data_IF_646636101599
#
_entry.id   IF_646636101599
#
_cell.length_a   1.000
_cell.length_b   1.000
_cell.length_c   1.000
_cell.angle_alpha   90.00
_cell.angle_beta   90.00
_cell.angle_gamma   90.00
#
_symmetry.space_group_name_H-M   'P 1'
#
loop_
_entity.id
_entity.type
_entity.pdbx_description
1 polymer ?
#
# COMPACT_ATOMS: atom_id res chain seq x y z
N UNK A 1 -11.58 28.09 -2.26
CA UNK A 1 -13.20 27.73 -2.29
C UNK A 1 -13.78 27.96 -1.09
N UNK A 2 -13.06 27.82 -0.09
CA UNK A 2 -14.26 28.42 1.27
C UNK A 2 -14.08 29.72 1.01
N UNK A 3 -13.23 30.75 0.98
CA UNK A 3 -13.94 32.42 0.83
C UNK A 3 -14.44 32.80 -0.23
N UNK A 4 -14.85 31.59 -0.96
CA UNK A 4 -15.60 32.35 -2.41
C UNK A 4 -17.15 31.35 -2.01
N UNK A 5 -17.22 30.30 -1.09
CA UNK A 5 -18.37 29.91 -0.23
C UNK A 5 -18.47 29.19 1.09
N UNK A 6 -18.45 29.94 2.09
CA UNK A 6 -18.72 29.94 3.21
C UNK A 6 -19.29 28.65 4.08
N UNK A 7 -20.13 27.92 3.11
CA UNK A 7 -21.00 26.38 3.38
C UNK A 7 -19.90 25.13 2.91
N UNK A 8 -19.07 25.60 2.79
CA UNK A 8 -18.23 24.57 2.33
C UNK A 8 -17.13 24.52 3.54
N UNK A 9 -17.14 23.22 3.81
CA UNK A 9 -16.69 22.21 4.88
C UNK A 9 -15.47 21.58 4.29
N UNK A 10 -14.70 20.59 5.32
CA UNK A 10 -13.76 19.36 5.04
C UNK A 10 -13.83 18.31 6.13
N UNK A 11 -13.75 17.33 6.10
CA UNK A 11 -13.63 16.21 6.91
C UNK A 11 -12.91 16.66 8.37
N UNK A 12 -11.52 17.18 8.34
CA UNK A 12 -11.02 17.72 9.38
C UNK A 12 -11.33 19.32 9.75
N UNK A 13 -11.30 19.92 10.41
CA UNK A 13 -12.04 21.00 10.51
C UNK A 13 -9.82 21.98 10.55
N UNK A 14 -8.96 21.29 10.88
CA UNK A 14 -7.57 22.01 11.19
C UNK A 14 -6.99 21.21 9.96
N UNK A 15 -6.09 21.97 9.79
CA UNK A 15 -4.94 21.02 9.06
C UNK A 15 -4.17 20.45 9.71
N UNK A 16 -3.86 19.30 8.79
CA UNK A 16 -4.18 19.08 7.66
C UNK A 16 -5.50 18.35 7.36
N UNK A 17 -5.96 18.95 6.42
CA UNK A 17 -7.91 18.88 6.07
C UNK A 17 -8.35 17.86 4.82
N UNK A 18 -7.67 17.03 5.59
CA UNK A 18 -8.03 15.13 5.08
C UNK A 18 -8.57 14.48 6.35
N UNK A 19 -8.99 13.21 5.62
CA UNK A 19 -9.26 12.30 6.55
C UNK A 19 -8.24 11.12 6.88
N UNK A 20 -8.30 10.01 7.70
CA UNK A 20 -6.38 9.63 8.06
C UNK A 20 -6.71 8.64 6.86
N UNK A 21 -6.76 8.43 5.62
CA UNK A 21 -6.82 8.50 4.46
C UNK A 21 -7.33 7.59 3.48
N UNK A 22 -7.28 7.46 2.60
CA UNK A 22 -8.05 6.36 1.49
C UNK A 22 -8.47 5.09 1.66
N UNK A 23 -8.99 4.32 1.97
CA UNK A 23 -9.79 2.96 2.50
C UNK A 23 -8.63 2.38 1.31
N UNK A 24 -7.94 2.46 0.61
CA UNK A 24 -7.12 1.54 -0.30
C UNK A 24 -5.65 2.23 -0.40
N UNK A 25 -4.97 1.84 -0.36
CA UNK A 25 -3.68 1.27 -0.23
C UNK A 25 -3.11 1.14 -1.39
N UNK A 26 -1.50 1.88 -2.05
CA UNK A 26 -0.84 1.77 -2.86
C UNK A 26 0.31 0.79 -2.79
N UNK A 27 0.69 0.28 -3.49
CA UNK A 27 2.04 -0.44 -3.58
C UNK A 27 2.23 -1.23 -4.92
N UNK A 28 3.15 -2.40 -4.83
CA UNK A 28 3.51 -2.94 -5.77
C UNK A 28 3.13 -4.00 -6.10
N UNK A 29 2.48 -4.57 -6.73
CA UNK A 29 2.19 -6.31 -7.37
C UNK A 29 3.00 -6.80 -7.99
N UNK A 30 3.60 -8.20 -7.26
CA UNK A 30 4.54 -8.97 -7.68
C UNK A 30 3.92 -10.01 -8.52
N UNK A 31 4.46 -10.66 -9.68
CA UNK A 31 3.92 -12.02 -9.69
C UNK A 31 4.77 -12.80 -8.94
N UNK A 32 4.42 -13.60 -8.13
CA UNK A 32 4.65 -14.75 -7.63
C UNK A 32 5.18 -16.09 -8.15
N UNK A 33 4.67 -16.41 -9.50
CA UNK A 33 4.71 -17.56 -9.92
C UNK A 33 5.81 -17.39 -11.43
N UNK A 34 6.76 -16.25 -11.18
CA UNK A 34 7.78 -15.61 -12.59
C UNK A 34 8.96 -15.16 -11.73
N UNK A 35 9.94 -16.21 -11.99
CA UNK A 35 11.12 -16.01 -11.27
C UNK A 35 11.58 -14.48 -11.87
N UNK A 36 12.50 -13.84 -10.98
CA UNK A 36 12.63 -14.50 -9.37
C UNK A 36 11.90 -13.66 -8.77
N UNK A 37 10.96 -13.22 -8.72
CA UNK A 37 9.99 -13.01 -7.70
C UNK A 37 9.15 -14.10 -7.05
N UNK A 38 9.46 -15.00 -7.40
CA UNK A 38 8.73 -16.38 -7.00
C UNK A 38 9.63 -16.67 -5.66
N UNK A 39 11.05 -16.01 -5.32
CA UNK A 39 11.94 -16.13 -4.37
C UNK A 39 11.55 -14.87 -3.39
N UNK A 40 11.30 -15.08 -2.00
CA UNK A 40 11.08 -14.07 -1.08
C UNK A 40 12.06 -13.07 -0.18
N UNK A 41 13.58 -13.64 -1.11
CA UNK A 41 14.64 -12.99 -0.74
C UNK A 41 14.54 -11.37 -1.59
N UNK A 42 14.25 -11.84 -2.72
CA UNK A 42 14.24 -11.03 -3.98
C UNK A 42 12.90 -10.14 -3.98
N UNK A 43 11.81 -10.24 -3.49
CA UNK A 43 10.81 -9.44 -3.18
C UNK A 43 11.45 -8.66 -1.88
N UNK A 44 11.80 -8.70 -0.92
CA UNK A 44 12.17 -8.04 0.57
C UNK A 44 13.61 -7.26 -0.13
N UNK A 45 14.27 -7.55 -1.27
CA UNK A 45 15.35 -6.93 -1.45
C UNK A 45 14.74 -5.90 -2.26
N UNK A 46 13.79 -5.79 -3.14
CA UNK A 46 13.06 -4.62 -3.64
C UNK A 46 12.72 -4.11 -2.87
N UNK A 47 11.86 -4.36 -1.59
CA UNK A 47 11.12 -3.30 -0.67
C UNK A 47 12.34 -2.48 -0.07
N UNK A 48 13.52 -3.20 0.85
CA UNK A 48 14.67 -2.41 0.85
C UNK A 48 15.45 -1.62 0.17
N UNK A 49 15.22 -1.99 -1.18
CA UNK A 49 16.04 -0.87 -2.19
C UNK A 49 14.88 0.17 -1.97
N UNK A 50 13.70 0.33 -2.27
CA UNK A 50 12.71 1.29 -2.51
C UNK A 50 12.98 2.46 -1.00
N UNK A 51 13.29 3.75 -1.44
CA UNK A 51 13.09 4.92 -0.75
C UNK A 51 11.51 5.66 -0.81
N UNK A 52 11.23 5.26 0.16
CA UNK A 52 10.04 5.16 0.59
C UNK A 52 9.47 6.87 0.82
N UNK A 53 10.47 7.55 1.48
CA UNK A 53 10.38 8.63 2.03
C UNK A 53 10.45 9.91 0.46
N UNK A 54 11.71 9.41 -0.38
CA UNK A 54 11.86 10.27 -1.50
C UNK A 54 10.84 10.08 -3.02
N UNK A 55 9.92 8.40 -2.46
CA UNK A 55 9.32 8.11 -3.29
C UNK A 55 7.82 9.26 -3.44
N UNK A 56 7.50 9.01 -1.88
CA UNK A 56 6.44 10.23 -1.53
C UNK A 56 6.66 11.65 -1.48
N UNK A 57 8.00 12.08 -1.48
CA UNK A 57 8.44 13.36 -1.42
C UNK A 57 7.99 13.95 -3.03
N UNK A 58 8.91 13.04 -3.45
CA UNK A 58 8.91 13.31 -5.57
C UNK A 58 7.50 13.21 -5.51
N UNK A 59 6.80 12.35 -5.57
CA UNK A 59 5.27 11.94 -6.03
C UNK A 59 4.22 12.77 -5.82
N UNK A 60 4.45 13.05 -4.31
CA UNK A 60 2.97 13.79 -3.23
C UNK A 60 3.42 14.52 -2.79
N UNK A 61 4.98 15.34 -2.73
CA UNK A 61 4.94 16.53 -2.00
C UNK A 61 5.03 16.01 -0.34
N UNK A 62 5.26 14.91 0.04
CA UNK A 62 5.32 14.13 1.25
C UNK A 62 3.78 14.20 1.77
N UNK A 63 2.72 14.10 0.79
CA UNK A 63 1.43 14.29 1.43
C UNK A 63 0.92 12.45 1.48
N UNK A 64 1.53 11.83 2.53
CA UNK A 64 1.07 10.32 2.20
C UNK A 64 1.15 9.91 3.64
N UNK A 65 0.10 8.97 3.76
CA UNK A 65 1.03 7.82 5.33
C UNK A 65 1.35 6.28 4.60
N UNK A 66 2.89 6.21 5.14
CA UNK A 66 3.19 4.94 4.74
C UNK A 66 2.32 3.67 5.42
N UNK A 67 2.43 2.63 4.80
CA UNK A 67 1.94 1.22 5.28
C UNK A 67 2.65 0.28 5.27
N UNK A 68 3.05 -0.25 6.51
CA UNK A 68 4.08 -1.28 6.48
C UNK A 68 3.13 -3.08 6.03
N UNK A 69 1.56 -2.94 6.41
CA UNK A 69 0.90 -4.28 6.19
C UNK A 69 0.01 -4.40 5.18
N UNK A 70 -0.61 -4.80 4.58
CA UNK A 70 -1.15 -5.03 2.68
C UNK A 70 -2.59 -4.86 3.25
N UNK A 71 -2.46 -3.66 3.50
CA UNK A 71 -4.12 -2.67 3.83
C UNK A 71 -3.56 -1.20 4.52
N UNK A 72 -4.43 -0.78 3.89
CA UNK A 72 -4.65 0.95 4.25
C UNK A 72 -5.01 1.49 5.74
N UNK A 73 -4.38 2.20 6.15
CA UNK A 73 -4.11 2.18 7.81
C UNK A 73 -5.16 3.79 7.80
N UNK A 74 -6.19 3.30 7.70
CA UNK A 74 -7.56 3.89 8.45
C UNK A 74 -7.87 3.90 10.28
N UNK A 75 -8.81 4.40 10.24
CA UNK A 75 -9.36 4.38 11.43
C UNK A 75 -9.97 3.35 11.95
N UNK A 76 -10.32 2.44 11.13
CA UNK A 76 -10.98 0.82 10.81
C UNK A 76 -9.52 -0.25 11.05
N UNK A 77 -8.77 0.01 10.51
CA UNK A 77 -7.65 -0.67 10.33
C UNK A 77 -6.62 -0.87 11.39
N UNK A 78 -6.13 0.62 11.43
CA UNK A 78 -5.37 0.73 12.90
C UNK A 78 -5.89 0.49 13.94
N UNK A 79 -6.66 -0.01 14.59
CA UNK A 79 -6.98 -0.62 16.02
C UNK A 79 -7.30 -2.06 16.23
N UNK A 80 -7.23 -2.55 14.76
CA UNK A 80 -7.84 -3.93 14.32
C UNK A 80 -6.29 -4.79 14.12
N UNK A 81 -5.49 -4.32 13.09
CA UNK A 81 -4.59 -4.29 12.94
C UNK A 81 -3.21 -3.56 12.87
N UNK A 82 -2.71 -2.63 12.56
CA UNK A 82 -1.44 -1.81 13.17
C UNK A 82 -1.18 -1.83 14.54
N UNK A 83 -2.01 -1.29 15.44
CA UNK A 83 -1.70 -1.19 16.95
C UNK A 83 -1.33 -2.62 17.39
N UNK A 84 -2.18 -4.05 16.98
CA UNK A 84 -2.16 -5.19 17.81
C UNK A 84 -0.81 -5.65 17.03
N UNK A 85 -0.15 -5.43 15.66
CA UNK A 85 1.04 -6.50 15.54
C UNK A 85 2.23 -5.23 15.19
N UNK A 86 2.18 -4.25 16.21
CA UNK A 86 3.42 -2.62 16.01
C UNK A 86 4.48 -3.44 16.63
N UNK A 87 4.07 -4.45 18.08
CA UNK A 87 5.43 -5.16 18.19
C UNK A 87 5.96 -6.31 17.54
N UNK A 88 5.21 -7.43 16.85
CA UNK A 88 5.17 -7.97 16.30
C UNK A 88 6.41 -7.27 15.06
N UNK A 89 6.15 -6.24 14.45
CA UNK A 89 6.62 -5.40 13.65
C UNK A 89 7.86 -5.49 13.69
N UNK A 90 7.92 -4.72 14.85
CA UNK A 90 9.48 -4.44 15.44
C UNK A 90 10.66 -5.64 15.97
N UNK A 91 9.69 -6.81 16.09
CA UNK A 91 10.24 -8.33 16.48
C UNK A 91 10.29 -8.54 15.07
N UNK A 92 9.65 -8.69 14.18
CA UNK A 92 10.07 -9.17 12.66
C UNK A 92 11.69 -9.19 12.37
N UNK A 93 12.33 -10.57 11.88
CA UNK A 93 13.45 -10.74 11.56
C UNK A 93 13.50 -11.52 10.15
N UNK A 94 14.11 -11.04 9.05
CA UNK A 94 14.62 -12.03 8.06
C UNK A 94 15.22 -13.09 8.09
N UNK A 95 15.49 -14.05 7.27
CA UNK A 95 16.08 -15.59 7.35
C UNK A 95 17.65 -15.11 7.95
N UNK A 96 18.58 -13.94 7.70
CA UNK A 96 19.39 -13.65 7.99
C UNK A 96 19.54 -12.90 9.31
N UNK A 97 18.53 -12.68 10.18
CA UNK A 97 18.49 -12.33 11.27
C UNK A 97 18.24 -10.64 11.25
N UNK A 98 18.04 -9.99 9.64
CA UNK A 98 18.05 -8.34 9.64
C UNK A 98 16.26 -8.35 9.89
N UNK A 99 16.26 -7.05 11.29
CA UNK A 99 15.21 -6.73 11.48
C UNK A 99 14.83 -5.59 10.45
N UNK A 100 13.70 -5.51 9.24
CA UNK A 100 13.75 -4.64 8.03
C UNK A 100 12.56 -3.93 8.92
N UNK A 101 12.16 -3.49 10.04
CA UNK A 101 11.31 -2.92 10.20
C UNK A 101 11.63 -1.48 10.71
N UNK A 102 11.26 -0.16 10.70
CA UNK A 102 11.51 1.09 10.83
C UNK A 102 10.65 2.16 11.38
N UNK A 103 10.59 1.92 12.83
CA UNK A 103 9.25 2.57 13.79
C UNK A 103 9.23 3.72 14.00
N UNK A 104 10.62 4.79 13.18
CA UNK A 104 10.81 6.19 13.49
C UNK A 104 10.51 6.51 12.05
N UNK A 105 10.04 6.06 11.07
CA UNK A 105 9.71 6.77 9.51
C UNK A 105 9.01 7.66 9.65
N UNK A 106 7.96 8.00 10.29
CA UNK A 106 7.17 9.16 10.52
C UNK A 106 7.83 10.75 11.12
N UNK A 107 9.10 10.31 11.86
CA UNK A 107 9.52 11.21 13.06
C UNK A 107 10.91 11.38 11.80
N UNK A 108 11.28 10.60 11.05
CA UNK A 108 12.65 10.80 9.87
C UNK A 108 11.17 11.81 8.53
N UNK A 109 10.94 11.72 8.28
CA UNK A 109 10.01 11.87 7.48
C UNK A 109 9.77 13.54 7.73
N UNK A 110 10.09 14.00 9.07
CA UNK A 110 9.22 15.22 9.52
C UNK A 110 10.72 15.87 9.25
N UNK A 111 12.11 15.39 9.92
CA UNK A 111 12.98 16.14 9.33
C UNK A 111 13.61 16.15 8.04
N UNK A 112 13.28 15.42 7.56
CA UNK A 112 13.68 15.33 6.03
C UNK A 112 13.00 16.50 5.31
N UNK A 113 11.61 17.05 5.95
CA UNK A 113 10.72 17.93 5.60
C UNK A 113 11.38 19.38 5.55
N UNK A 114 12.20 19.21 7.03
CA UNK A 114 12.15 20.34 7.96
C UNK A 114 13.63 20.60 7.01
N UNK A 115 14.46 20.02 6.56
CA UNK A 115 15.68 19.74 6.26
C UNK A 115 15.23 20.28 4.32
N UNK A 116 14.59 20.03 3.41
CA UNK A 116 14.03 20.50 2.55
C UNK A 116 13.26 22.20 2.67
N UNK A 117 13.15 22.63 3.59
CA UNK A 117 13.00 24.25 3.92
C UNK A 117 11.25 24.26 4.14
N UNK A 118 10.71 23.30 4.52
CA UNK A 118 9.67 23.39 5.15
C UNK A 118 9.64 23.82 6.55
N UNK A 119 8.34 24.66 6.62
CA UNK A 119 8.08 25.46 8.23
C UNK A 119 8.26 24.71 8.86
N UNK A 120 8.81 24.21 10.30
CA UNK A 120 8.71 23.12 11.24
C UNK A 120 7.23 23.14 11.69
N UNK A 121 6.71 24.47 12.12
CA UNK A 121 5.39 25.35 12.83
C UNK A 121 4.26 24.27 11.86
N UNK A 122 4.63 24.21 10.78
CA UNK A 122 3.38 23.30 10.13
C UNK A 122 3.52 22.21 10.10
N UNK A 123 4.68 21.41 10.45
CA UNK A 123 4.55 20.20 10.39
C UNK A 123 4.08 19.47 11.64
N UNK A 124 3.57 18.43 11.31
CA UNK A 124 3.12 17.14 12.80
C UNK A 124 4.21 17.35 14.13
N UNK A 125 3.44 16.81 15.01
CA UNK A 125 4.45 16.64 16.25
C UNK A 125 3.66 15.81 17.22
N UNK A 126 4.21 15.17 18.00
CA UNK A 126 3.75 13.87 19.15
C UNK A 126 2.96 13.07 18.66
N UNK A 127 2.11 12.80 18.55
CA UNK A 127 0.97 11.64 17.70
C UNK A 127 0.71 11.87 16.35
N UNK A 128 0.71 13.04 16.34
CA UNK A 128 0.13 13.69 14.72
C UNK A 128 1.35 13.05 14.02
N UNK A 129 2.21 13.09 14.50
CA UNK A 129 3.40 12.18 13.59
C UNK A 129 2.96 11.15 13.14
N UNK A 130 2.66 9.99 13.54
CA UNK A 130 2.00 8.69 13.50
C UNK A 130 0.54 8.96 12.76
N UNK A 131 -0.22 10.14 13.32
CA UNK A 131 -1.86 9.83 12.35
C UNK A 131 -1.53 10.72 10.66
N UNK A 132 -0.08 10.94 10.25
CA UNK A 132 0.02 11.77 9.05
C UNK A 132 1.06 10.68 8.21
N UNK A 133 1.83 10.30 8.70
CA UNK A 133 2.78 9.57 8.31
C UNK A 133 3.32 7.93 8.68
N UNK A 134 2.02 7.33 9.36
CA UNK A 134 1.86 6.17 9.77
C UNK A 134 2.76 5.70 10.75
N UNK A 135 2.76 4.74 10.84
CA UNK A 135 2.97 3.80 12.31
C UNK A 135 4.47 3.02 12.09
N UNK A 136 4.95 3.34 11.21
CA UNK A 136 6.16 3.02 10.58
C UNK A 136 6.43 1.96 9.09
N UNK A 137 7.56 1.71 8.74
CA UNK A 137 7.47 1.27 7.11
C UNK A 137 8.76 0.13 7.35
N UNK A 138 9.18 -0.09 6.23
CA UNK A 138 10.72 -0.60 5.90
C UNK A 138 11.76 0.13 6.04
N UNK A 139 13.10 -0.25 6.56
CA UNK A 139 13.81 0.04 6.45
C UNK A 139 14.60 0.82 4.86
N UNK A 140 14.92 1.44 4.61
CA UNK A 140 16.03 1.91 2.87
C UNK A 140 17.16 1.45 3.44
N UNK A 141 17.66 0.28 2.51
CA UNK A 141 19.05 -0.19 3.27
C UNK A 141 19.34 -1.29 1.81
N UNK A 142 19.93 -0.33 0.91
CA UNK A 142 20.56 -1.08 -0.69
C UNK A 142 21.72 -1.93 0.05
N UNK A 143 22.16 -1.76 1.41
CA UNK A 143 23.50 -2.42 1.33
C UNK A 143 22.87 -4.18 1.98
N UNK A 144 21.63 -4.15 2.82
CA UNK A 144 20.80 -5.34 3.06
C UNK A 144 19.97 -5.95 1.62
N UNK A 145 19.72 -4.97 0.81
CA UNK A 145 19.16 -5.54 -0.01
C UNK A 145 19.97 -6.52 -0.81
N UNK A 146 21.52 -5.67 -1.02
CA UNK A 146 22.38 -6.35 -1.88
C UNK A 146 22.70 -8.13 -1.19
N UNK A 147 22.70 -8.10 -0.14
CA UNK A 147 22.93 -9.39 0.51
C UNK A 147 21.48 -10.33 0.00
N UNK A 148 20.58 -10.05 -0.03
CA UNK A 148 19.52 -10.68 -0.30
C UNK A 148 19.38 -11.09 -1.55
N UNK A 149 19.69 -10.32 -2.67
CA UNK A 149 19.95 -10.69 -4.00
C UNK A 149 21.17 -11.38 -4.27
N UNK A 150 22.21 -11.31 -3.81
CA UNK A 150 23.60 -12.18 -3.59
C UNK A 150 22.78 -13.47 -2.81
N UNK A 151 21.88 -13.74 -2.01
CA UNK A 151 21.68 -15.20 -1.40
C UNK A 151 20.81 -16.05 -2.65
N UNK A 152 19.98 -15.04 -3.25
CA UNK A 152 18.86 -15.23 -4.11
C UNK A 152 20.19 -15.66 -5.35
N UNK A 153 20.84 -15.44 -5.41
CA UNK A 153 21.83 -15.74 -6.74
C UNK A 153 22.07 -15.08 -7.63
N UNK A 154 21.45 -13.57 -7.49
CA UNK A 154 21.82 -12.62 -8.34
C UNK A 154 23.34 -11.61 -7.50
N UNK A 155 23.62 -11.19 -8.73
CA UNK A 155 25.22 -10.25 -8.46
C UNK A 155 25.04 -9.47 -9.62
N UNK A 156 25.74 -8.48 -9.38
CA UNK A 156 25.79 -6.68 -9.91
C UNK A 156 27.26 -6.97 -10.63
N UNK A 157 26.61 -7.30 -12.10
CA UNK A 157 27.78 -7.22 -13.47
C UNK A 157 28.43 -5.83 -13.60
N UNK A 158 28.93 -5.84 -14.70
CA UNK A 158 30.22 -4.76 -14.67
C UNK A 158 29.38 -3.52 -15.56
N UNK A 159 27.67 -3.41 -15.66
CA UNK A 159 27.12 -2.71 -15.86
C UNK A 159 26.43 -1.77 -14.59
N UNK A 160 26.61 -2.30 -13.38
CA UNK A 160 26.41 -2.29 -12.19
C UNK A 160 24.94 -2.73 -11.83
N UNK A 161 23.96 -3.49 -13.07
CA UNK A 161 22.80 -3.76 -12.92
C UNK A 161 22.92 -5.75 -12.35
N UNK A 162 21.85 -5.47 -11.21
CA UNK A 162 21.75 -7.55 -11.19
C UNK A 162 21.59 -8.42 -12.30
N UNK A 163 22.48 -9.00 -12.13
CA UNK A 163 22.61 -10.36 -13.35
C UNK A 163 21.89 -11.69 -12.61
N UNK A 164 21.55 -12.69 -13.18
CA UNK A 164 20.80 -13.74 -12.75
C UNK A 164 21.91 -14.82 -12.63
N UNK A 165 21.99 -16.39 -12.40
CA UNK A 165 23.21 -17.14 -12.53
C UNK A 165 23.38 -17.59 -13.66
N UNK A 166 22.53 -17.13 -14.84
CA UNK A 166 22.94 -17.53 -16.15
C UNK A 166 23.99 -16.26 -16.98
N UNK A 167 24.02 -14.81 -15.79
CA UNK A 167 25.08 -13.95 -16.06
C UNK A 167 24.39 -12.86 -17.07
N UNK A 168 22.70 -13.22 -17.49
CA UNK A 168 22.08 -12.21 -17.84
C UNK A 168 21.74 -11.45 -16.99
N UNK A 169 21.58 -9.84 -16.97
CA UNK A 169 20.96 -8.60 -16.42
C UNK A 169 19.39 -8.78 -16.20
N UNK A 170 18.89 -9.17 -14.93
CA UNK A 170 17.54 -8.99 -15.13
C UNK A 170 16.88 -7.48 -15.01
N UNK A 171 16.00 -7.56 -16.18
CA UNK A 171 14.92 -6.57 -16.09
C UNK A 171 13.80 -6.38 -15.76
N UNK A 172 13.42 -5.68 -14.79
CA UNK A 172 11.91 -5.76 -14.39
C UNK A 172 11.06 -5.02 -15.04
N UNK A 173 10.25 -5.38 -15.65
CA UNK A 173 9.43 -4.43 -16.10
C UNK A 173 8.14 -3.84 -15.39
N UNK A 174 8.23 -2.37 -14.67
CA UNK A 174 7.30 -1.73 -13.90
C UNK A 174 6.09 -1.45 -14.71
N UNK A 175 4.91 -1.76 -14.81
CA UNK A 175 3.52 -1.61 -15.04
C UNK A 175 3.48 -0.08 -14.41
N UNK A 176 3.43 0.63 -15.43
CA UNK A 176 2.70 2.16 -14.92
C UNK A 176 1.55 2.88 -15.63
N UNK A 177 0.28 3.05 -14.91
CA UNK A 177 -0.91 4.16 -15.26
C UNK A 177 -0.07 5.05 -16.69
N UNK A 178 -1.35 5.01 -17.20
CA UNK A 178 -0.64 6.51 -18.63
C UNK A 178 -1.37 7.81 -17.89
N UNK A 179 -2.33 7.51 -17.77
CA UNK A 179 -3.19 9.15 -18.09
C UNK A 179 -4.39 9.16 -16.63
N UNK A 180 -5.12 7.88 -16.34
CA UNK A 180 -6.38 7.92 -15.55
C UNK A 180 -6.12 7.91 -14.44
N UNK A 181 -4.58 7.57 -13.71
CA UNK A 181 -4.11 7.39 -12.39
C UNK A 181 -2.51 8.40 -12.48
N UNK A 182 -3.00 9.45 -12.35
CA UNK A 182 -1.36 10.54 -12.05
C UNK A 182 -0.68 10.03 -11.25
N UNK A 183 -1.07 10.00 -10.01
CA UNK A 183 -0.83 9.44 -8.88
C UNK A 183 -0.13 8.54 -8.74
N UNK A 184 -0.43 7.33 -9.40
CA UNK A 184 0.26 5.98 -9.71
C UNK A 184 1.53 5.80 -10.53
N UNK A 185 0.83 6.80 -11.67
CA UNK A 185 1.78 7.28 -12.65
C UNK A 185 3.49 7.99 -12.07
N UNK A 186 2.93 8.89 -11.38
CA UNK A 186 4.37 9.66 -10.65
C UNK A 186 4.87 8.87 -9.61
N UNK A 187 3.95 8.11 -9.11
CA UNK A 187 5.02 6.59 -7.93
C UNK A 187 5.96 5.84 -8.42
N UNK A 188 5.05 5.37 -9.82
CA UNK A 188 5.64 4.21 -10.18
C UNK A 188 7.37 4.81 -11.15
N UNK A 189 7.15 6.09 -11.75
CA UNK A 189 8.56 6.68 -11.92
C UNK A 189 9.10 6.80 -10.62
N UNK A 190 9.04 7.06 -9.73
CA UNK A 190 9.92 7.19 -8.66
C UNK A 190 10.56 5.82 -7.71
N UNK A 191 9.43 4.86 -8.34
CA UNK A 191 9.71 3.45 -7.89
C UNK A 191 11.02 3.18 -8.55
N UNK A 192 10.76 3.56 -9.97
CA UNK A 192 11.56 3.03 -10.99
C UNK A 192 13.26 3.44 -10.91
N UNK A 193 12.81 5.34 -10.41
CA UNK A 193 14.78 5.77 -10.02
C UNK A 193 14.85 5.04 -8.82
N UNK A 194 14.08 4.91 -8.01
CA UNK A 194 15.00 4.42 -6.45
C UNK A 194 15.62 3.05 -6.83
N UNK A 195 14.40 1.85 -7.42
CA UNK A 195 15.44 1.28 -7.69
C UNK A 195 16.38 0.73 -8.52
N UNK A 196 16.62 1.61 -9.78
CA UNK A 196 17.52 1.77 -10.73
C UNK A 196 18.97 2.48 -9.63
N UNK A 197 18.90 3.71 -9.15
CA UNK A 197 20.40 3.26 -8.08
C UNK A 197 20.18 2.57 -7.00
N UNK A 198 19.60 2.16 -6.90
CA UNK A 198 19.94 0.07 -5.73
C UNK A 198 20.47 -0.74 -6.90
N UNK A 199 20.86 -0.78 -8.15
CA UNK A 199 21.04 -1.34 -9.21
C UNK A 199 20.46 -2.50 -9.79
N UNK A 200 18.92 -2.43 -9.63
CA UNK A 200 17.99 -3.06 -10.64
C UNK A 200 17.91 -2.39 -12.10
N UNK A 201 17.70 -3.16 -12.74
CA UNK A 201 17.61 -2.10 -14.28
C UNK A 201 16.12 -2.34 -14.35
N UNK A 202 15.07 -0.83 -14.44
CA UNK A 202 13.66 -0.84 -14.57
C UNK A 202 13.40 -0.27 -15.76
N UNK A 203 12.49 -0.90 -16.51
CA UNK A 203 11.88 -0.72 -17.49
C UNK A 203 10.08 0.08 -17.35
N UNK A 204 10.00 1.33 -16.54
CA UNK A 204 8.70 1.74 -16.26
C UNK A 204 7.79 1.91 -17.55
N UNK A 205 6.81 0.79 -18.02
CA UNK A 205 5.80 0.95 -18.99
C UNK A 205 4.99 1.66 -18.45
N UNK A 206 4.40 2.67 -19.22
CA UNK A 206 2.79 2.95 -19.38
C UNK A 206 1.82 2.44 -20.09
N UNK A 207 0.79 2.31 -19.47
CA UNK A 207 -0.22 1.88 -20.57
C UNK A 207 -1.39 2.49 -20.50
N UNK A 208 -2.41 2.26 -20.96
CA UNK A 208 -3.57 3.07 -21.30
C UNK A 208 -4.45 2.07 -20.37
N UNK A 209 -5.98 2.57 -19.36
CA UNK A 209 -6.67 2.39 -18.95
C UNK A 209 -7.13 0.44 -19.22
N UNK A 210 -7.40 0.00 -20.38
CA UNK A 210 -7.72 -1.08 -20.99
C UNK A 210 -6.32 -2.29 -20.83
N UNK A 211 -5.39 -1.71 -21.05
CA UNK A 211 -4.15 -2.39 -21.48
C UNK A 211 -3.63 -2.77 -20.01
N UNK A 212 -3.70 -1.95 -18.72
CA UNK A 212 -3.82 -1.66 -17.33
C UNK A 212 -4.46 -2.96 -16.72
N UNK A 213 -5.88 -3.09 -17.48
CA UNK A 213 -6.52 -4.21 -16.48
C UNK A 213 -6.65 -5.48 -17.30
N UNK A 214 -5.37 -5.48 -18.56
CA UNK A 214 -5.39 -7.30 -19.07
C UNK A 214 -4.24 -7.47 -18.47
N UNK A 215 -2.75 -6.71 -18.58
CA UNK A 215 -1.73 -7.24 -17.89
C UNK A 215 -2.21 -7.45 -16.52
N UNK A 216 -3.19 -7.15 -15.42
CA UNK A 216 -3.09 -7.36 -13.83
C UNK A 216 -3.95 -8.25 -13.83
N UNK A 217 -4.56 -8.54 -15.05
CA UNK A 217 -5.64 -9.93 -14.89
C UNK A 217 -5.19 -11.16 -15.91
N UNK A 218 -3.97 -11.25 -16.28
CA UNK A 218 -3.40 -12.34 -17.61
C UNK A 218 -2.17 -12.47 -17.01
N UNK A 219 -1.81 -13.75 -16.27
CA UNK A 219 -0.91 -14.07 -15.73
C UNK A 219 0.06 -14.48 -16.76
N UNK A 220 0.13 -14.46 -17.90
CA UNK A 220 1.30 -13.97 -18.83
C UNK A 220 1.80 -12.30 -18.88
N UNK A 221 1.32 -11.62 -19.03
CA UNK A 221 1.67 -10.55 -18.98
C UNK A 221 2.29 -9.82 -17.65
N UNK A 222 1.77 -10.42 -16.70
CA UNK A 222 2.16 -9.11 -15.50
C UNK A 222 3.23 -9.98 -14.89
N UNK A 223 4.70 -9.12 -14.44
CA UNK A 223 5.50 -9.13 -14.03
C UNK A 223 5.19 -8.57 -12.44
N UNK A 224 5.97 -6.97 -12.82
CA UNK A 224 6.00 -6.13 -11.80
C UNK A 224 4.72 -5.10 -11.51
N UNK A 225 4.08 -4.66 -11.07
CA UNK A 225 3.01 -3.12 -11.41
C UNK A 225 2.41 -2.54 -10.30
N UNK A 226 2.55 -1.07 -10.12
CA UNK A 226 2.24 0.03 -9.36
C UNK A 226 0.68 0.19 -9.35
N UNK A 227 0.13 -0.21 -8.53
CA UNK A 227 -1.60 -0.26 -8.28
C UNK A 227 -1.56 -0.09 -6.87
N UNK A 228 -2.86 -0.24 -6.74
CA UNK A 228 -3.90 -0.65 -5.31
C UNK A 228 -3.07 -2.27 -4.66
N UNK A 229 -2.09 -2.03 -4.12
CA UNK A 229 -1.58 -3.33 -3.60
C UNK A 229 -2.42 -4.46 -2.45
N UNK A 230 -3.66 -3.49 -2.18
CA UNK A 230 -4.62 -4.70 -1.70
C UNK A 230 -5.61 -4.16 -1.79
N UNK A 231 -6.78 -4.61 -1.11
CA UNK A 231 -7.71 -4.37 -0.82
C UNK A 231 -8.22 -2.93 -0.13
N UNK A 232 -9.42 -2.78 -0.80
CA UNK A 232 -10.09 -0.90 -0.12
C UNK A 232 -10.99 -1.88 0.92
N UNK A 233 -10.19 -1.26 2.29
CA UNK A 233 -11.43 -1.47 3.16
C UNK A 233 -11.81 -0.26 3.97
N UNK A 234 -13.66 -0.92 3.83
CA UNK A 234 -14.33 0.51 4.34
C UNK A 234 -15.47 -0.25 5.57
N UNK A 235 -14.61 -1.19 6.15
CA UNK A 235 -15.37 -1.62 7.10
C UNK A 235 -14.56 -2.85 8.16
N UNK A 236 -15.02 -3.41 8.76
CA UNK A 236 -14.21 -5.04 9.74
C UNK A 236 -14.33 -6.10 8.83
N UNK A 237 -14.88 -6.35 7.94
CA UNK A 237 -14.69 -7.22 6.95
C UNK A 237 -13.91 -7.64 6.36
N UNK A 238 -12.65 -7.80 6.24
CA UNK A 238 -11.66 -8.02 5.53
C UNK A 238 -11.63 -9.18 4.89
N UNK A 239 -12.49 -10.09 4.83
CA UNK A 239 -12.27 -11.28 4.31
C UNK A 239 -12.93 -11.12 2.72
N UNK A 240 -13.58 -10.12 2.50
CA UNK A 240 -14.15 -9.75 1.32
C UNK A 240 -12.71 -9.50 0.10
N UNK A 241 -11.48 -8.76 0.80
CA UNK A 241 -10.35 -8.45 0.42
C UNK A 241 -9.30 -9.59 -0.23
N UNK A 242 -9.62 -10.34 0.55
CA UNK A 242 -8.86 -11.78 0.57
C UNK A 242 -9.13 -13.20 0.18
N UNK A 243 -10.76 -12.62 -0.15
CA UNK A 243 -11.85 -14.00 -0.64
C UNK A 243 -11.17 -14.42 -2.24
N UNK A 244 -10.49 -13.35 -2.75
CA UNK A 244 -9.95 -13.57 -3.90
C UNK A 244 -8.41 -14.61 -4.25
N UNK A 245 -7.45 -14.15 -2.68
CA UNK A 245 -6.68 -15.33 -2.74
C UNK A 245 -6.82 -16.61 -1.87
N UNK A 246 -7.03 -17.42 -3.07
CA UNK A 246 -7.51 -19.12 -3.04
C UNK A 246 -6.88 -19.61 -4.07
N UNK A 247 -6.82 -21.02 -3.36
CA UNK A 247 -5.86 -21.94 -4.36
C UNK A 247 -6.94 -22.04 -5.70
N UNK A 248 -8.19 -22.14 -5.97
CA UNK A 248 -8.97 -22.73 -7.12
C UNK A 248 -9.04 -21.20 -7.94
N UNK A 249 -8.50 -20.06 -7.42
CA UNK A 249 -8.46 -18.93 -8.62
C UNK A 249 -6.34 -18.79 -9.21
N UNK A 250 -5.95 -20.03 -8.17
CA UNK A 250 -4.66 -19.51 -9.05
C UNK A 250 -4.69 -20.36 -10.83
N UNK A 251 -4.22 -19.45 -11.56
CA UNK A 251 -3.74 -20.01 -13.18
C UNK A 251 -2.91 -20.61 -13.27
N UNK A 252 -2.38 -21.28 -14.34
CA UNK A 252 -1.18 -21.50 -14.59
C UNK A 252 -0.35 -20.57 -15.03
N UNK A 253 1.14 -20.83 -15.36
CA UNK A 253 2.16 -19.71 -15.73
C UNK A 253 1.87 -19.68 -16.95
N UNK A 254 1.73 -18.51 -17.76
CA UNK A 254 2.06 -18.05 -18.91
C UNK A 254 0.51 -18.19 -19.36
N UNK A 255 -0.56 -18.73 -18.33
CA UNK A 255 -2.10 -18.60 -18.71
C UNK A 255 -2.79 -17.38 -19.28
N UNK A 256 -3.51 -16.94 -20.48
CA UNK A 256 -4.29 -16.29 -21.03
C UNK A 256 -5.78 -15.96 -19.95
N UNK A 257 -5.80 -16.93 -19.38
CA UNK A 257 -7.29 -16.85 -18.60
C UNK A 257 -7.08 -15.67 -17.57
N UNK A 258 -8.31 -15.04 -17.40
CA UNK A 258 -8.58 -13.90 -16.46
C UNK A 258 -8.37 -14.53 -15.06
N UNK A 259 -7.59 -13.41 -13.85
CA UNK A 259 -7.42 -14.11 -12.54
C UNK A 259 -8.37 -13.10 -11.92
N UNK A 260 -9.03 -14.12 -11.21
CA UNK A 260 -9.91 -13.34 -10.78
C UNK A 260 -9.59 -13.27 -8.58
N UNK A 261 -9.01 -11.97 -8.63
CA UNK A 261 -8.80 -11.48 -7.32
C UNK A 261 -6.95 -12.09 -6.33
N UNK A 262 -6.67 -13.05 -6.87
CA UNK A 262 -5.21 -12.84 -6.23
C UNK A 262 -4.52 -12.59 -7.08
N UNK A 263 -3.99 -11.52 -7.14
CA UNK A 263 -3.73 -10.36 -8.26
C UNK A 263 -1.65 -10.36 -7.99
N UNK A 264 -1.44 -10.79 -7.08
CA UNK A 264 0.27 -11.06 -6.71
C UNK A 264 0.42 -13.04 -7.25
N UNK A 265 -0.57 -13.29 -7.50
CA UNK A 265 -0.18 -14.96 -7.80
C UNK A 265 0.26 -15.34 -6.27
N UNK A 266 -0.69 -15.35 -5.42
CA UNK A 266 0.47 -15.71 -4.19
C UNK A 266 -0.18 -17.23 -4.20
N UNK A 267 1.02 -18.00 -3.70
CA UNK A 267 1.18 -20.03 -3.88
C UNK A 267 0.91 -20.12 -2.57
N UNK A 268 0.87 -19.28 -1.48
CA UNK A 268 1.00 -19.86 -0.24
C UNK A 268 0.33 -20.85 0.44
N UNK A 269 0.20 -22.12 0.64
CA UNK A 269 -0.75 -23.25 1.04
C UNK A 269 -1.36 -22.11 2.42
N UNK A 270 -0.37 -21.46 3.15
CA UNK A 270 -1.00 -21.60 4.77
C UNK A 270 -1.79 -20.42 4.80
N UNK A 271 -1.43 -19.33 3.30
CA UNK A 271 -2.71 -18.61 3.20
C UNK A 271 -3.95 -18.71 3.12
N UNK A 272 -4.01 -19.89 2.24
CA UNK A 272 -5.24 -20.28 1.55
C UNK A 272 -6.13 -20.88 2.38
N UNK A 273 -5.01 -21.84 3.44
CA UNK A 273 -6.02 -22.59 5.05
C UNK A 273 -6.48 -21.25 5.88
N UNK A 274 -5.73 -20.25 6.29
CA UNK A 274 -6.38 -19.51 6.92
C UNK A 274 -7.56 -18.31 6.12
N UNK A 275 -7.12 -17.84 5.01
CA UNK A 275 -8.49 -17.80 4.52
C UNK A 275 -9.53 -18.55 4.34
N UNK A 276 -9.38 -19.64 3.67
CA UNK A 276 -10.85 -20.88 3.83
C UNK A 276 -11.14 -20.90 5.83
N UNK A 277 -10.53 -21.31 6.53
CA UNK A 277 -10.64 -20.89 8.25
C UNK A 277 -11.67 -19.95 8.09
N UNK A 278 -11.54 -18.52 8.00
CA UNK A 278 -11.70 -17.23 8.19
C UNK A 278 -13.21 -17.19 7.29
N UNK A 279 -13.57 -18.34 6.23
CA UNK A 279 -14.88 -17.94 5.73
C UNK A 279 -15.86 -18.66 6.42
N UNK A 280 -15.29 -19.64 6.90
CA UNK A 280 -16.19 -20.71 7.88
C UNK A 280 -16.80 -19.81 9.56
N UNK A 281 -15.86 -18.63 9.61
CA UNK A 281 -16.50 -17.72 10.80
C UNK A 281 -17.04 -16.99 10.96
N UNK A 282 -17.84 -16.74 12.04
CA UNK A 282 -18.79 -15.33 12.64
C UNK A 282 -17.71 -13.92 12.83
N UNK A 283 -17.96 -13.35 11.46
CA UNK A 283 -16.95 -12.22 11.39
C UNK A 283 -17.18 -11.07 12.89
N UNK A 284 -18.52 -11.47 13.29
CA UNK A 284 -18.33 -10.23 14.48
C UNK A 284 -17.46 -10.51 15.93
N UNK A 285 -17.14 -12.05 15.81
CA UNK A 285 -15.72 -12.80 17.10
C UNK A 285 -14.92 -12.51 16.96
N UNK A 286 -14.20 -11.88 17.88
CA UNK A 286 -12.57 -11.48 18.22
C UNK A 286 -11.72 -12.30 17.28
N UNK A 287 -12.23 -13.76 17.53
CA UNK A 287 -11.24 -14.75 16.59
C UNK A 287 -11.22 -14.93 15.40
N UNK A 288 -11.76 -13.99 14.47
CA UNK A 288 -12.17 -13.74 12.99
C UNK A 288 -11.08 -12.87 12.99
N UNK A 289 -10.83 -11.56 13.67
CA UNK A 289 -9.60 -10.61 13.49
C UNK A 289 -8.07 -11.67 13.89
N UNK A 290 -8.21 -12.30 14.80
CA UNK A 290 -6.66 -12.99 14.74
C UNK A 290 -6.49 -14.33 13.94
N UNK A 291 -7.13 -14.15 13.43
CA UNK A 291 -7.34 -15.07 12.16
C UNK A 291 -6.83 -14.55 11.28
N UNK A 292 -7.49 -13.02 11.06
CA UNK A 292 -7.02 -12.15 10.19
C UNK A 292 -5.72 -11.96 10.51
N UNK A 293 -5.05 -11.67 11.30
CA UNK A 293 -3.77 -11.14 11.87
C UNK A 293 -3.00 -11.95 11.17
N UNK A 294 -3.16 -13.54 11.70
CA UNK A 294 -2.31 -14.65 11.13
C UNK A 294 -2.00 -14.53 9.72
N UNK A 295 -3.09 -14.38 8.67
CA UNK A 295 -3.37 -13.95 6.98
C UNK A 295 -2.23 -13.26 6.93
N UNK A 296 -2.52 -11.43 8.03
CA UNK A 296 -1.17 -10.30 7.16
C UNK A 296 0.21 -10.41 7.67
N UNK A 297 0.51 -10.99 9.15
CA UNK A 297 1.61 -11.84 9.53
C UNK A 297 2.70 -12.61 8.15
N UNK A 298 1.81 -13.30 7.69
CA UNK A 298 2.07 -14.64 6.55
C UNK A 298 2.43 -14.01 4.97
N UNK A 299 1.61 -13.09 4.79
CA UNK A 299 1.62 -12.04 3.79
C UNK A 299 2.94 -11.00 3.71
N UNK A 300 3.30 -10.35 5.35
CA UNK A 300 4.66 -9.73 5.14
C UNK A 300 5.51 -10.66 5.33
N UNK A 301 5.53 -11.56 6.41
CA UNK A 301 6.55 -12.11 6.27
C UNK A 301 7.40 -12.79 5.15
N UNK A 302 6.96 -13.28 4.15
CA UNK A 302 7.18 -13.59 2.58
C UNK A 302 6.88 -12.12 1.25
N UNK A 303 6.69 -10.98 2.41
CA UNK A 303 6.65 -9.95 1.46
C UNK A 303 5.54 -10.54 0.04
N UNK A 304 4.43 -10.74 0.00
CA UNK A 304 3.77 -10.34 -0.41
C UNK A 304 2.87 -9.77 -1.38
N UNK A 305 3.12 -8.66 -0.78
CA UNK A 305 2.98 -6.98 -1.37
C UNK A 305 4.17 -6.52 -1.19
N UNK A 306 4.76 -5.55 -1.88
CA UNK A 306 5.27 -3.87 -1.60
C UNK A 306 3.97 -3.42 -0.99
N UNK A 307 3.65 -3.62 -0.38
CA UNK A 307 2.87 -2.26 0.11
C UNK A 307 3.54 -1.07 0.84
N UNK A 308 2.93 0.26 0.03
CA UNK A 308 3.81 1.47 0.59
C UNK A 308 3.06 2.59 1.21
N UNK A 309 1.76 2.67 0.60
CA UNK A 309 0.81 3.92 1.51
C UNK A 309 -0.31 3.69 1.18
N UNK A 310 -1.36 4.68 1.66
CA UNK A 310 -2.36 4.98 1.62
C UNK A 310 -2.29 6.92 1.41
N UNK A 311 -3.38 7.33 0.07
CA UNK A 311 -3.13 8.68 0.08
C UNK A 311 -4.14 9.49 0.52
N UNK A 312 -3.73 10.80 2.34
CA UNK A 312 -4.75 11.65 2.63
C UNK A 312 -5.81 12.25 1.26
N UNK A 313 -6.83 11.95 1.29
CA UNK A 313 -7.62 12.66 0.46
C UNK A 313 -8.45 14.04 1.37
N UNK A 314 -8.84 15.13 0.63
CA UNK A 314 -9.49 16.15 0.99
C UNK A 314 -10.72 16.23 0.65
N UNK A 315 -11.84 15.83 1.36
CA UNK A 315 -13.33 15.98 1.40
C UNK A 315 -14.11 17.00 1.08
N UNK A 316 -14.22 18.10 0.34
CA UNK A 316 -14.79 18.71 0.60
C UNK A 316 -16.28 18.30 0.74
N UNK A 317 -17.73 18.90 1.68
CA UNK A 317 -18.68 18.79 1.39
C UNK A 317 -18.94 20.25 0.90
N UNK A 318 -20.39 20.93 0.65
CA UNK A 318 -21.18 22.11 0.51
C UNK A 318 -22.19 21.35 1.38
N UNK A 319 -22.43 22.69 2.63
CA UNK A 319 -23.57 22.36 3.08
C UNK A 319 -24.53 23.49 3.07
N UNK A 320 -24.41 23.74 1.83
CA UNK A 320 -25.42 25.23 1.43
C UNK A 320 -27.12 24.59 1.32
N UNK A 321 -27.29 23.09 1.32
CA UNK A 321 -28.66 22.61 1.19
C UNK A 321 -28.85 21.34 1.79
N UNK A 322 -27.82 21.22 2.19
CA UNK A 322 -27.33 19.76 2.95
C UNK A 322 -26.78 19.51 4.13
N UNK A 323 -26.76 19.32 5.30
CA UNK A 323 -25.81 19.01 6.99
C UNK A 323 -25.40 17.38 6.65
N UNK A 324 -24.98 17.55 7.90
CA UNK A 324 -24.65 16.22 8.48
C UNK A 324 -23.51 15.56 7.91
N UNK A 325 -22.96 15.86 7.10
CA UNK A 325 -21.46 14.87 6.21
C UNK A 325 -21.16 14.32 6.97
N UNK A 326 -20.02 13.50 6.94
CA UNK A 326 -19.36 12.39 8.18
C UNK A 326 -18.09 13.86 7.90
N UNK A 327 -17.74 13.50 9.34
CA UNK A 327 -16.31 14.44 9.66
C UNK A 327 -15.73 14.09 10.86
N UNK A 328 -14.34 14.59 10.96
CA UNK A 328 -13.72 14.17 12.08
C UNK A 328 -14.25 13.76 13.44
N UNK A 329 -15.15 14.70 13.75
CA UNK A 329 -15.57 14.59 15.18
C UNK A 329 -17.37 14.33 15.35
N UNK A 330 -17.75 13.38 13.99
CA UNK A 330 -18.76 12.81 13.81
C UNK A 330 -18.66 11.73 12.68
N UNK A 331 -17.32 11.00 12.98
CA UNK A 331 -17.19 9.95 11.68
C UNK A 331 -18.00 8.89 11.36
N UNK A 332 -19.35 8.91 11.29
CA UNK A 332 -20.38 7.60 11.62
C UNK A 332 -20.61 6.72 9.95
N UNK A 333 -19.45 7.59 9.15
CA UNK A 333 -19.27 6.38 8.08
C UNK A 333 -17.86 7.12 7.26
N UNK A 334 -17.11 6.35 6.24
CA UNK A 334 -15.92 6.65 5.65
C UNK A 334 -16.84 8.00 4.88
N UNK A 335 -16.07 8.65 4.92
CA UNK A 335 -16.13 10.29 4.05
C UNK A 335 -16.18 10.42 2.68
N UNK A 336 -16.04 9.19 1.87
CA UNK A 336 -16.21 8.45 0.59
C UNK A 336 -17.84 9.03 0.17
N UNK A 337 -18.21 9.51 -1.19
CA UNK A 337 -19.69 9.57 -1.26
C UNK A 337 -19.36 8.68 -2.48
N UNK A 338 -18.53 7.62 -2.54
CA UNK A 338 -18.71 6.73 -3.41
C UNK A 338 -18.71 5.15 -2.84
N UNK A 339 -19.30 3.50 -3.29
CA UNK A 339 -18.89 2.83 -2.76
C UNK A 339 -19.90 2.16 -1.64
N UNK A 340 -19.54 1.91 -0.63
CA UNK A 340 -20.29 1.15 0.28
C UNK A 340 -20.61 2.44 1.32
N UNK A 341 -20.21 3.33 1.05
CA UNK A 341 -20.48 4.50 2.31
C UNK A 341 -21.52 5.55 2.04
N UNK A 342 -21.78 5.49 0.70
CA UNK A 342 -23.15 6.81 -0.12
C UNK A 342 -24.17 6.14 0.36
N UNK A 343 -24.35 4.86 0.77
CA UNK A 343 -25.99 4.60 1.80
C UNK A 343 -26.12 5.26 2.69
N UNK A 344 -24.96 4.79 3.84
CA UNK A 344 -25.43 5.66 5.07
C UNK A 344 -25.02 6.80 5.11
N UNK A 345 -24.27 7.52 4.28
CA UNK A 345 -24.29 8.89 4.34
C UNK A 345 -25.50 9.82 3.52
N UNK A 346 -26.21 9.18 2.46
CA UNK A 346 -27.66 9.52 2.29
C UNK A 346 -28.81 9.52 2.75
N UNK A 347 -28.87 8.34 3.95
CA UNK A 347 -29.60 8.58 4.67
C UNK A 347 -29.38 9.41 6.02
N UNK A 348 -28.28 9.65 6.23
CA UNK A 348 -28.21 10.33 7.14
C UNK A 348 -27.60 11.79 7.52
N UNK A 349 -27.64 12.45 6.26
CA UNK A 349 -27.59 13.98 6.30
C UNK A 349 -28.83 14.33 5.93
N UNK A 350 -28.90 15.74 6.41
CA UNK A 350 -30.30 16.81 6.54
C UNK A 350 -30.04 17.46 5.75
N UNK A 351 -31.56 18.14 5.63
CA UNK A 351 -31.50 19.39 5.06
C UNK A 351 -30.94 20.63 6.16
N UNK A 352 -30.18 21.31 5.01
CA UNK A 352 -30.03 22.65 5.92
C UNK A 352 -31.31 23.67 6.76
N UNK A 353 -30.56 24.15 7.79
CA UNK A 353 -32.15 25.17 8.50
C UNK A 353 -31.05 26.42 7.61
N UNK A 354 -32.14 27.07 6.99
CA UNK A 354 -32.03 28.59 6.64
C UNK A 354 -31.77 29.45 7.82
#
# INVERSE_FOLDING_TARGET
>A
AKKQNPAIETFAKALPYHDMGDACSYGIILNQQKAPLDNPNVRWALALALDLQSVGINALSGQFRASALPMADTQITRPAYFAPLQQWLKDLKLSDGYQPFNPDFGSSMVSKLTEMGQDAATLPTGDAVSQNFGLGWWKHDPAQSEKLMNAAGYKKGADGFYAGPDGKTWEIELVVPSDWNKVMQRVGFSIADSWTKAGFKVNARQVDNGEFGNVQNTNSLLTTMVNWSSACIFNTNYLGSWRGVQKENLKPVDSTEQIVGNNARITDEKIFELIAQAKSMDQSKPEFLDVGRQVVQRMVQDMQYINMMNIPTTIPTNNTYWTNFPKQDNGYAVPYTWWSSFKKILVTIKPATK
#
